data_IF_287539469068
#
_entry.id   IF_287539469068
#
_cell.length_a   1.000
_cell.length_b   1.000
_cell.length_c   1.000
_cell.angle_alpha   90.00
_cell.angle_beta   90.00
_cell.angle_gamma   90.00
#
_symmetry.space_group_name_H-M   'P 1'
#
loop_
_entity.id
_entity.type
_entity.pdbx_description
1 polymer ?
#
# COMPACT_ATOMS: atom_id res chain seq x y z
N UNK A 1 9.54 1.72 39.39
CA UNK A 1 11.19 3.10 39.21
C UNK A 1 10.94 3.24 38.13
N UNK A 2 10.86 4.27 37.93
CA UNK A 2 11.89 5.15 36.86
C UNK A 2 12.17 6.75 37.08
N UNK A 3 13.08 7.21 37.21
CA UNK A 3 13.39 8.78 37.77
C UNK A 3 13.88 9.27 36.59
N UNK A 4 14.06 10.31 36.10
CA UNK A 4 14.60 11.83 35.87
C UNK A 4 14.99 11.47 34.07
N UNK A 5 14.63 12.59 33.66
CA UNK A 5 14.86 13.30 32.14
C UNK A 5 14.85 14.62 32.67
N UNK A 6 15.39 15.64 33.69
CA UNK A 6 15.48 16.67 33.85
C UNK A 6 16.76 17.13 34.50
N UNK A 7 17.18 17.15 33.28
CA UNK A 7 18.59 17.95 33.04
C UNK A 7 18.63 19.92 32.65
N UNK A 8 17.78 20.39 33.83
CA UNK A 8 17.59 21.53 33.79
C UNK A 8 18.74 22.46 34.41
N UNK A 9 20.30 23.11 33.73
CA UNK A 9 21.08 23.68 34.24
C UNK A 9 20.28 24.94 34.13
N UNK A 10 20.30 25.62 35.46
CA UNK A 10 20.45 26.38 35.71
C UNK A 10 19.20 27.98 35.48
N UNK A 11 17.77 27.21 35.70
CA UNK A 11 16.64 28.02 35.42
C UNK A 11 16.42 28.97 36.71
N UNK A 12 16.15 30.47 36.67
CA UNK A 12 15.12 31.04 37.94
C UNK A 12 14.00 30.23 38.61
N UNK A 13 14.60 30.14 40.00
CA UNK A 13 13.31 29.58 41.14
C UNK A 13 11.89 30.18 40.47
N UNK A 14 11.45 31.32 40.11
CA UNK A 14 10.35 31.65 39.43
C UNK A 14 9.50 30.57 38.57
N UNK A 15 10.78 30.46 37.82
CA UNK A 15 10.52 29.84 36.22
C UNK A 15 10.08 28.25 36.53
N UNK A 16 10.97 27.81 37.72
CA UNK A 16 10.73 25.98 38.08
C UNK A 16 9.30 26.27 38.88
N UNK A 17 8.87 26.92 39.85
CA UNK A 17 7.45 27.02 39.89
C UNK A 17 6.55 27.71 39.06
N UNK A 18 6.70 28.19 38.15
CA UNK A 18 5.44 27.94 37.07
C UNK A 18 5.45 26.95 36.53
N UNK A 19 6.19 26.16 36.07
CA UNK A 19 6.50 24.53 35.23
C UNK A 19 6.18 23.76 36.33
N UNK A 20 6.39 23.68 37.27
CA UNK A 20 5.80 23.06 37.91
C UNK A 20 3.72 22.95 38.45
N UNK A 21 3.34 24.53 38.17
CA UNK A 21 2.05 24.52 38.67
C UNK A 21 1.37 24.18 37.26
N UNK A 22 1.91 24.30 35.91
CA UNK A 22 1.17 24.00 34.66
C UNK A 22 1.55 22.35 34.64
N UNK A 23 2.56 21.61 34.70
CA UNK A 23 2.26 20.54 34.97
C UNK A 23 1.58 20.06 36.18
N UNK A 24 1.25 20.44 37.47
CA UNK A 24 -0.11 20.23 38.30
C UNK A 24 -1.14 19.96 37.93
N UNK A 25 -1.43 21.38 37.15
CA UNK A 25 -2.76 21.71 36.78
C UNK A 25 -3.32 21.90 35.14
N UNK A 26 -2.08 22.13 34.17
CA UNK A 26 -2.63 22.10 33.26
C UNK A 26 -2.14 21.08 32.33
N UNK A 27 -1.13 20.33 32.40
CA UNK A 27 -0.94 19.59 31.31
C UNK A 27 -0.75 17.92 32.04
N UNK A 28 -0.33 17.30 30.76
CA UNK A 28 -1.05 15.68 30.91
C UNK A 28 -0.07 14.88 32.30
N UNK A 29 -0.09 13.88 32.76
CA UNK A 29 0.41 13.31 34.07
C UNK A 29 1.56 12.16 33.44
N UNK A 30 1.73 11.64 32.13
CA UNK A 30 2.12 10.95 31.00
C UNK A 30 3.66 11.64 30.60
N UNK A 31 4.00 13.08 31.22
CA UNK A 31 4.96 14.33 31.23
C UNK A 31 5.00 14.91 29.43
N UNK A 32 3.69 14.60 28.71
CA UNK A 32 3.66 15.56 27.58
C UNK A 32 3.20 16.99 27.90
N UNK A 33 3.90 17.62 27.01
CA UNK A 33 3.69 19.17 26.94
C UNK A 33 2.03 19.41 26.40
N UNK A 34 1.25 18.43 26.32
CA UNK A 34 -0.41 18.82 26.22
C UNK A 34 -1.11 19.07 26.84
N UNK A 35 -2.39 19.65 26.69
CA UNK A 35 -2.96 20.08 28.04
C UNK A 35 -3.72 18.71 28.31
N UNK A 36 -4.04 18.77 29.64
CA UNK A 36 -5.42 17.69 30.35
C UNK A 36 -6.59 17.33 29.65
N UNK A 37 -6.98 18.20 28.98
CA UNK A 37 -8.15 17.83 28.11
C UNK A 37 -8.07 17.23 26.94
N UNK A 38 -6.99 17.88 26.22
CA UNK A 38 -6.55 16.98 25.13
C UNK A 38 -5.98 15.87 25.15
N UNK A 39 -5.12 15.62 26.23
CA UNK A 39 -4.36 13.94 26.72
C UNK A 39 -5.95 13.63 26.88
N UNK A 40 -7.30 13.56 27.35
CA UNK A 40 -7.88 12.74 27.44
C UNK A 40 -9.32 12.30 26.12
N UNK A 41 -9.14 13.55 25.64
CA UNK A 41 -9.60 13.10 24.79
C UNK A 41 -9.09 12.42 23.46
N UNK A 42 -7.50 12.34 23.13
CA UNK A 42 -6.89 11.85 22.46
C UNK A 42 -6.81 10.67 23.20
N UNK A 43 -6.78 10.16 24.60
CA UNK A 43 -7.25 8.87 24.83
C UNK A 43 -7.99 8.12 24.82
N UNK A 44 -9.51 8.87 24.99
CA UNK A 44 -10.33 8.50 24.35
C UNK A 44 -11.21 7.98 22.97
N UNK A 45 -10.26 8.80 22.15
CA UNK A 45 -10.23 8.61 20.64
C UNK A 45 -9.33 7.36 20.51
N UNK A 46 -8.06 6.91 21.06
CA UNK A 46 -7.76 5.93 21.05
C UNK A 46 -8.01 4.48 21.37
N UNK A 47 -9.01 4.68 22.21
CA UNK A 47 -10.01 3.87 22.69
C UNK A 47 -11.38 3.22 21.93
N UNK A 48 -11.96 4.68 21.25
CA UNK A 48 -12.79 4.22 20.19
C UNK A 48 -12.02 3.87 18.81
N UNK A 49 -10.89 4.52 18.53
CA UNK A 49 -10.28 3.71 17.33
C UNK A 49 -9.57 1.77 17.73
N UNK A 50 -9.29 1.95 18.58
CA UNK A 50 -8.96 0.17 18.67
C UNK A 50 -9.90 -0.67 19.08
N UNK A 51 -11.49 -0.42 19.40
CA UNK A 51 -12.38 -0.66 19.24
C UNK A 51 -13.52 -0.92 17.75
N UNK A 52 -13.30 -0.15 16.98
CA UNK A 52 -13.75 0.12 15.76
C UNK A 52 -12.80 -0.85 14.87
N UNK A 53 -11.49 -0.78 15.21
CA UNK A 53 -11.11 -1.62 14.49
C UNK A 53 -10.74 -3.28 15.12
N UNK A 54 -11.21 -3.84 16.23
CA UNK A 54 -11.62 -5.05 16.51
C UNK A 54 -13.18 -5.17 15.89
N UNK A 55 -13.85 -4.25 15.89
CA UNK A 55 -15.43 -4.80 15.13
C UNK A 55 -14.76 -5.24 14.08
N UNK A 56 -14.37 -4.16 12.83
CA UNK A 56 -13.88 -4.27 11.76
C UNK A 56 -12.95 -5.75 11.16
N UNK A 57 -12.31 -6.47 12.42
CA UNK A 57 -11.12 -7.58 11.88
C UNK A 57 -12.93 -8.32 12.49
N UNK A 58 -13.61 -8.92 13.14
CA UNK A 58 -14.51 -9.34 13.28
C UNK A 58 -15.58 -9.26 12.43
N UNK A 59 -15.98 -8.42 11.65
CA UNK A 59 -17.06 -8.49 10.19
C UNK A 59 -16.04 -9.11 9.32
N UNK A 60 -14.34 -9.07 8.98
CA UNK A 60 -13.68 -9.31 8.17
C UNK A 60 -13.32 -11.08 8.07
N UNK A 61 -13.82 -11.51 10.02
CA UNK A 61 -13.56 -12.43 9.49
C UNK A 61 -15.21 -13.68 9.23
N UNK A 62 -15.95 -12.88 9.78
CA UNK A 62 -17.59 -12.89 9.64
C UNK A 62 -17.71 -12.83 7.68
N UNK A 63 -16.94 -12.14 7.27
CA UNK A 63 -17.00 -11.91 5.51
C UNK A 63 -16.32 -12.78 4.93
N UNK A 64 -15.14 -13.69 5.76
CA UNK A 64 -14.21 -14.44 5.11
C UNK A 64 -14.94 -16.07 5.03
N UNK A 65 -15.79 -16.13 6.56
CA UNK A 65 -16.27 -17.63 6.45
C UNK A 65 -17.24 -17.39 5.49
N UNK A 66 -18.54 -16.42 5.47
CA UNK A 66 -19.37 -16.18 4.27
C UNK A 66 -18.93 -16.77 3.03
N UNK A 67 -17.67 -16.12 2.65
CA UNK A 67 -17.24 -16.58 1.21
C UNK A 67 -16.95 -17.95 1.15
N UNK A 68 -16.41 -18.96 2.09
CA UNK A 68 -16.05 -20.22 2.37
C UNK A 68 -17.47 -20.58 2.14
N UNK A 69 -18.60 -20.53 3.32
CA UNK A 69 -19.49 -21.34 2.68
C UNK A 69 -19.85 -21.09 1.06
N UNK A 70 -20.06 -19.96 0.36
CA UNK A 70 -20.63 -19.74 -0.78
C UNK A 70 -19.45 -20.79 -1.56
N UNK A 71 -18.03 -20.87 -1.92
CA UNK A 71 -17.16 -21.29 -2.19
C UNK A 71 -17.68 -22.95 -2.02
N UNK A 72 -17.81 -23.57 -0.94
CA UNK A 72 -18.43 -24.66 -0.77
C UNK A 72 -19.28 -24.80 -1.25
N UNK A 73 -20.51 -23.76 -1.52
CA UNK A 73 -21.93 -24.10 -2.45
C UNK A 73 -21.32 -24.18 -4.02
N UNK A 74 -21.11 -23.75 -4.50
CA UNK A 74 -20.58 -23.69 -5.69
C UNK A 74 -19.76 -24.89 -6.00
N UNK A 75 -19.01 -25.54 -5.25
CA UNK A 75 -17.70 -26.78 -5.33
C UNK A 75 -19.12 -27.93 -5.57
N UNK A 76 -19.96 -27.64 -4.74
CA UNK A 76 -20.79 -29.11 -4.29
C UNK A 76 -21.66 -29.03 -5.19
N UNK A 77 -22.37 -27.86 -5.87
CA UNK A 77 -22.86 -27.68 -7.20
C UNK A 77 -22.31 -28.00 -8.54
N UNK A 78 -20.89 -27.31 -8.62
CA UNK A 78 -20.41 -28.31 -9.54
C UNK A 78 -19.93 -29.76 -9.76
N UNK A 79 -19.46 -30.21 -8.34
CA UNK A 79 -19.79 -31.40 -8.41
C UNK A 79 -21.20 -32.89 -8.70
N UNK A 80 -22.10 -31.99 -8.41
CA UNK A 80 -23.28 -32.84 -8.82
C UNK A 80 -23.93 -32.33 -10.15
N UNK A 81 -23.05 -31.27 -10.50
CA UNK A 81 -23.44 -31.28 -12.09
C UNK A 81 -22.46 -32.02 -13.44
N UNK A 82 -21.11 -32.67 -12.55
CA UNK A 82 -20.36 -33.97 -13.11
C UNK A 82 -20.94 -34.59 -12.82
N UNK A 83 -21.77 -35.23 -11.76
CA UNK A 83 -22.61 -36.32 -11.76
C UNK A 83 -23.64 -36.93 -12.10
N UNK A 84 -24.38 -35.76 -13.49
CA UNK A 84 -25.08 -35.70 -13.82
C UNK A 84 -26.88 -36.09 -12.94
N UNK A 85 -26.68 -35.89 -11.88
CA UNK A 85 -27.92 -36.24 -11.36
C UNK A 85 -28.62 -34.81 -11.31
N UNK A 86 -29.99 -34.96 -11.90
CA UNK A 86 -30.93 -34.13 -12.29
C UNK A 86 -31.79 -34.66 -10.92
N UNK A 87 -31.93 -32.77 -9.87
CA UNK A 87 -33.00 -32.94 -9.42
C UNK A 87 -33.18 -33.99 -8.02
N UNK A 88 -32.66 -34.27 -7.00
CA UNK A 88 -33.42 -34.71 -5.98
C UNK A 88 -32.71 -33.97 -4.98
N UNK A 89 -33.58 -32.75 -3.68
CA UNK A 89 -33.83 -32.32 -2.67
C UNK A 89 -32.69 -33.22 -1.50
N UNK A 90 -32.98 -34.58 -1.50
CA UNK A 90 -31.86 -34.76 -0.86
C UNK A 90 -30.12 -35.17 -1.09
N UNK A 91 -29.89 -34.56 -1.92
CA UNK A 91 -28.57 -34.93 -2.25
C UNK A 91 -27.72 -34.09 -1.70
N UNK A 92 -28.11 -32.61 -1.67
CA UNK A 92 -27.10 -31.81 -1.09
C UNK A 92 -26.26 -31.79 0.53
N UNK A 93 -27.68 -32.31 0.80
CA UNK A 93 -27.18 -32.94 2.60
C UNK A 93 -26.22 -33.80 2.66
N UNK A 94 -26.18 -35.49 1.41
CA UNK A 94 -24.81 -35.86 1.26
C UNK A 94 -23.60 -35.25 0.86
N UNK A 95 -23.33 -34.12 0.35
CA UNK A 95 -22.61 -33.15 -0.22
C UNK A 95 -21.80 -32.61 0.76
N UNK A 96 -22.86 -32.33 2.62
CA UNK A 96 -22.23 -32.06 3.55
C UNK A 96 -22.32 -30.45 3.66
N UNK A 97 -23.70 -29.90 2.96
CA UNK A 97 -24.00 -28.38 3.09
C UNK A 97 -25.29 -28.74 4.32
N UNK A 98 -25.31 -27.59 4.97
CA UNK A 98 -26.55 -27.66 6.26
C UNK A 98 -27.29 -27.23 6.41
N UNK A 99 -27.36 -26.29 5.05
CA UNK A 99 -28.56 -25.46 4.62
C UNK A 99 -29.20 -25.45 3.39
N UNK A 100 -30.44 -25.35 3.22
CA UNK A 100 -30.96 -25.09 1.76
C UNK A 100 -30.31 -24.22 1.06
N UNK A 101 -30.54 -24.80 -0.23
CA UNK A 101 -29.85 -24.05 -1.87
C UNK A 101 -30.31 -22.40 -2.04
N UNK A 102 -31.37 -21.97 -1.45
CA UNK A 102 -31.71 -21.08 -1.49
C UNK A 102 -31.27 -19.36 -0.38
N UNK A 103 -30.72 -20.27 0.60
CA UNK A 103 -30.12 -19.48 1.55
C UNK A 103 -28.81 -18.86 0.96
N UNK A 104 -27.88 -20.03 0.03
CA UNK A 104 -26.29 -19.91 -0.27
C UNK A 104 -26.69 -18.34 -1.42
N UNK A 105 -28.00 -18.52 -2.39
CA UNK A 105 -28.37 -17.76 -3.17
C UNK A 105 -28.87 -16.69 -2.71
N UNK A 106 -29.63 -16.65 -1.44
CA UNK A 106 -29.41 -15.69 -0.89
C UNK A 106 -28.09 -14.72 -0.39
N UNK A 107 -27.14 -15.20 0.01
CA UNK A 107 -26.02 -14.88 0.91
C UNK A 107 -25.17 -14.04 -0.34
N UNK A 108 -25.13 -14.82 -1.17
CA UNK A 108 -24.19 -14.58 -2.62
C UNK A 108 -24.65 -13.35 -3.37
N UNK A 109 -26.05 -13.11 -3.35
CA UNK A 109 -26.57 -11.90 -3.97
C UNK A 109 -26.86 -10.78 -2.87
N UNK A 110 -26.51 -10.94 -1.68
CA UNK A 110 -26.31 -9.75 -0.19
C UNK A 110 -24.72 -9.41 -0.55
N UNK A 111 -24.12 -10.79 -0.76
CA UNK A 111 -22.44 -10.22 -0.71
C UNK A 111 -22.00 -9.08 -1.62
N UNK A 112 -22.77 -9.24 -3.14
CA UNK A 112 -22.66 -8.81 -4.45
C UNK A 112 -22.61 -7.27 -3.94
N UNK A 113 -24.38 -7.37 -3.05
CA UNK A 113 -24.93 -6.13 -3.12
C UNK A 113 -24.50 -4.85 -2.09
N UNK A 114 -23.50 -6.04 -1.23
CA UNK A 114 -22.48 -5.12 -0.53
C UNK A 114 -21.15 -4.82 -0.56
N UNK A 115 -20.39 -5.59 -1.90
CA UNK A 115 -19.57 -5.01 -2.23
C UNK A 115 -19.74 -4.24 -3.18
N UNK A 116 -20.80 -4.16 -4.10
CA UNK A 116 -21.16 -3.06 -4.89
C UNK A 116 -21.23 -1.76 -3.69
N UNK A 117 -21.99 -1.56 -2.53
CA UNK A 117 -21.97 -0.70 -1.47
C UNK A 117 -20.74 -0.12 -1.11
N UNK A 118 -20.42 -0.74 -1.09
CA UNK A 118 -19.01 -0.79 -0.72
C UNK A 118 -17.93 0.11 -2.01
N UNK A 119 -17.84 -0.72 -3.23
CA UNK A 119 -17.16 0.61 -3.96
C UNK A 119 -18.00 1.57 -4.37
N UNK A 120 -18.80 1.61 -4.08
CA UNK A 120 -19.62 3.10 -4.15
C UNK A 120 -19.30 4.33 -2.69
N UNK A 121 -18.91 4.28 -1.50
CA UNK A 121 -18.28 4.55 -1.09
C UNK A 121 -16.57 4.31 -0.73
N UNK A 122 -15.83 3.73 -1.09
CA UNK A 122 -14.57 4.21 -1.43
C UNK A 122 -14.51 5.08 -2.95
N UNK A 123 -13.99 5.43 -2.55
CA UNK A 123 -12.70 6.04 -4.28
C UNK A 123 -12.14 4.98 -4.94
N UNK A 124 -12.23 5.10 -6.42
CA UNK A 124 -12.39 3.85 -6.97
C UNK A 124 -10.89 4.12 -7.35
N UNK A 125 -10.03 3.52 -6.50
CA UNK A 125 -8.47 3.29 -6.92
C UNK A 125 -8.39 2.06 -7.37
N UNK A 126 -8.24 2.28 -8.64
CA UNK A 126 -7.84 1.29 -9.27
C UNK A 126 -6.32 0.83 -8.85
N UNK A 127 -6.33 -0.89 -9.64
CA UNK A 127 -5.23 -1.25 -8.77
C UNK A 127 -3.53 -1.04 -9.25
N UNK A 128 -3.89 0.01 -9.63
CA UNK A 128 -2.19 0.71 -10.10
C UNK A 128 -2.60 2.78 -9.48
N UNK A 129 -3.86 3.22 -8.55
CA UNK A 129 -4.29 4.09 -8.37
C UNK A 129 -3.70 5.22 -9.05
N UNK A 130 -4.33 5.42 -10.65
CA UNK A 130 -5.07 6.11 -10.88
C UNK A 130 -6.48 6.13 -11.67
N UNK A 131 -7.30 7.41 -10.96
CA UNK A 131 -8.35 7.31 -11.38
C UNK A 131 -9.09 7.71 -12.17
N UNK A 132 -9.98 6.61 -13.14
CA UNK A 132 -10.66 7.04 -14.44
C UNK A 132 -11.97 7.23 -14.08
N UNK A 133 -12.15 8.89 -14.67
CA UNK A 133 -13.15 9.81 -14.43
C UNK A 133 -14.17 8.77 -15.31
N UNK A 134 -14.46 8.32 -16.55
CA UNK A 134 -15.26 7.19 -17.20
C UNK A 134 -16.07 6.37 -16.34
N UNK A 135 -15.08 5.76 -15.92
CA UNK A 135 -15.98 4.32 -15.06
C UNK A 135 -17.20 5.41 -14.01
N UNK A 136 -16.55 6.17 -13.47
CA UNK A 136 -17.78 7.00 -12.57
C UNK A 136 -18.72 7.51 -13.26
N UNK A 137 -18.48 7.96 -14.13
CA UNK A 137 -20.11 8.73 -15.17
C UNK A 137 -20.70 6.97 -15.39
N UNK A 138 -20.39 5.94 -15.87
CA UNK A 138 -20.19 4.95 -16.31
C UNK A 138 -21.45 4.42 -15.32
N UNK A 139 -20.88 3.96 -13.94
CA UNK A 139 -22.03 3.59 -13.00
C UNK A 139 -22.97 4.71 -12.53
N UNK A 140 -22.89 5.74 -12.57
CA UNK A 140 -23.78 6.77 -12.81
C UNK A 140 -25.27 6.75 -13.14
N UNK A 141 -24.88 6.38 -14.93
CA UNK A 141 -25.79 5.93 -15.51
C UNK A 141 -26.79 4.82 -15.37
N UNK A 142 -25.96 3.77 -14.74
CA UNK A 142 -26.38 2.74 -14.57
C UNK A 142 -27.48 2.78 -13.42
N UNK A 143 -27.46 3.21 -12.26
CA UNK A 143 -28.51 4.12 -11.30
C UNK A 143 -29.68 4.65 -11.73
N UNK A 144 -30.11 5.16 -12.91
CA UNK A 144 -30.58 6.01 -13.30
C UNK A 144 -31.82 5.64 -14.12
N UNK A 145 -31.81 3.77 -14.38
CA UNK A 145 -32.83 3.16 -15.81
C UNK A 145 -33.25 2.52 -15.28
N UNK A 146 -34.25 2.00 -13.58
CA UNK A 146 -34.59 1.08 -12.96
C UNK A 146 -36.35 2.03 -12.55
N UNK A 147 -36.41 3.05 -12.71
CA UNK A 147 -37.54 4.24 -12.45
C UNK A 147 -38.42 5.16 -13.45
N UNK A 148 -39.11 4.30 -14.88
CA UNK A 148 -40.55 4.82 -15.07
C UNK A 148 -40.46 3.79 -16.20
N UNK A 149 -41.86 3.23 -16.11
CA UNK A 149 -42.66 2.69 -17.31
C UNK A 149 -42.99 3.13 -18.27
N UNK A 150 -43.05 2.41 -19.45
CA UNK A 150 -44.27 1.97 -20.40
C UNK A 150 -44.06 1.33 -21.95
N UNK A 151 -44.36 0.42 -22.13
CA UNK A 151 -44.21 0.18 -23.69
C UNK A 151 -43.27 0.40 -24.73
N UNK A 152 -43.45 -1.63 -25.37
CA UNK A 152 -42.98 -1.82 -26.32
C UNK A 152 -41.52 -1.56 -27.06
N UNK A 153 -41.55 -3.05 -27.21
CA UNK A 153 -40.83 -3.63 -28.94
C UNK A 153 -39.88 -3.92 -28.89
N UNK A 154 -39.22 -4.65 -29.38
CA UNK A 154 -38.04 -6.11 -29.25
C UNK A 154 -37.19 -5.75 -30.77
N UNK A 155 -35.81 -4.89 -30.29
CA UNK A 155 -35.05 -5.77 -31.57
C UNK A 155 -33.19 -5.78 -30.92
N UNK A 156 -33.03 -7.50 -31.47
CA UNK A 156 -32.12 -7.56 -30.87
C UNK A 156 -30.61 -6.89 -31.84
N UNK A 157 -29.69 -6.57 -31.37
CA UNK A 157 -28.48 -5.87 -32.06
C UNK A 157 -27.25 -6.41 -31.54
N UNK A 158 -26.64 -7.40 -31.82
CA UNK A 158 -25.07 -7.61 -31.13
C UNK A 158 -23.90 -7.38 -32.64
N UNK A 159 -23.24 -6.28 -32.62
CA UNK A 159 -21.86 -6.17 -32.89
C UNK A 159 -20.80 -5.80 -32.62
N UNK A 160 -19.79 -7.00 -32.77
CA UNK A 160 -18.37 -7.07 -32.20
C UNK A 160 -17.39 -5.93 -32.65
N UNK A 161 -17.11 -5.23 -32.13
CA UNK A 161 -15.63 -4.42 -32.59
C UNK A 161 -14.10 -5.40 -32.29
N UNK A 162 -13.91 -6.13 -33.25
CA UNK A 162 -12.52 -6.47 -33.32
C UNK A 162 -11.06 -5.64 -33.46
N UNK A 163 -10.21 -6.11 -33.11
CA UNK A 163 -9.08 -5.55 -33.73
C UNK A 163 -7.54 -6.58 -33.68
N UNK A 164 -7.54 -6.41 -35.49
CA UNK A 164 -6.50 -7.60 -35.88
C UNK A 164 -5.02 -7.01 -35.73
N UNK A 165 -4.01 -7.97 -35.48
CA UNK A 165 -3.04 -7.82 -36.22
C UNK A 165 -1.81 -9.26 -36.13
N UNK A 166 -2.10 -9.38 -37.46
CA UNK A 166 -1.33 -10.22 -38.71
C UNK A 166 -0.33 -11.32 -37.82
N UNK A 167 -0.94 -12.61 -38.20
CA UNK A 167 -0.30 -13.26 -39.41
C UNK A 167 0.88 -14.84 -38.75
N UNK A 168 0.89 -15.77 -38.96
CA UNK A 168 1.28 -16.63 -39.71
C UNK A 168 2.79 -17.72 -38.61
N UNK A 169 1.94 -18.67 -38.33
CA UNK A 169 2.90 -19.83 -38.68
C UNK A 169 1.95 -20.84 -38.79
N UNK A 170 1.63 -22.03 -39.86
CA UNK A 170 0.97 -23.66 -39.80
C UNK A 170 2.05 -24.73 -39.42
N UNK A 171 1.06 -25.69 -38.91
CA UNK A 171 1.24 -26.66 -39.18
C UNK A 171 0.16 -27.92 -38.77
N UNK A 172 -0.46 -28.36 -39.78
CA UNK A 172 -1.54 -29.12 -39.18
C UNK A 172 -0.78 -30.72 -39.60
N UNK A 173 -1.88 -31.79 -38.82
CA UNK A 173 -2.52 -33.13 -38.94
C UNK A 173 -2.82 -33.77 -37.78
N UNK A 174 -4.18 -34.04 -37.63
CA UNK A 174 -5.11 -34.44 -38.28
C UNK A 174 -5.24 -36.56 -38.09
N UNK A 175 -7.01 -36.11 -37.66
CA UNK A 175 -7.09 -37.71 -37.55
C UNK A 175 -7.11 -39.36 -37.14
N UNK A 176 -7.12 -39.22 -36.00
CA UNK A 176 -8.60 -40.62 -35.91
C UNK A 176 -8.20 -41.82 -36.13
N UNK A 177 -8.59 -42.72 -34.90
CA UNK A 177 -9.13 -44.01 -34.18
C UNK A 177 -8.87 -45.24 -35.16
N UNK A 178 -8.18 -46.10 -34.33
CA UNK A 178 -8.58 -47.39 -34.20
C UNK A 178 -8.14 -47.96 -32.83
N UNK A 179 -8.48 -48.52 -32.08
CA UNK A 179 -9.86 -49.42 -31.42
C UNK A 179 -9.83 -50.76 -31.34
N UNK A 180 -10.17 -51.52 -30.53
CA UNK A 180 -10.20 -53.46 -30.04
C UNK A 180 -8.68 -53.49 -29.29
N UNK A 181 -8.88 -54.52 -27.92
CA UNK A 181 -10.03 -54.92 -26.74
C UNK A 181 -8.71 -55.27 -26.10
N UNK A 182 -9.40 -55.67 -24.64
CA UNK A 182 -10.45 -55.97 -24.08
C UNK A 182 -10.15 -56.11 -22.68
N UNK A 183 -11.63 -56.42 -22.13
CA UNK A 183 -11.60 -57.08 -20.38
C UNK A 183 -10.70 -56.93 -19.17
N UNK A 184 -11.06 -56.26 -18.61
CA UNK A 184 -12.05 -57.07 -17.56
C UNK A 184 -12.52 -56.03 -16.66
N UNK A 185 -13.70 -56.22 -15.75
CA UNK A 185 -14.49 -55.70 -14.92
C UNK A 185 -14.80 -55.88 -13.22
N UNK A 186 -14.48 -55.28 -12.30
CA UNK A 186 -15.26 -54.78 -11.19
C UNK A 186 -14.97 -54.06 -10.56
N UNK A 187 -15.98 -53.69 -9.29
CA UNK A 187 -16.40 -52.26 -9.16
C UNK A 187 -15.64 -50.89 -8.08
N UNK A 188 -16.51 -49.92 -8.41
CA UNK A 188 -15.39 -49.10 -7.31
C UNK A 188 -15.32 -48.59 -6.33
N UNK A 189 -14.71 -48.81 -5.47
CA UNK A 189 -14.91 -48.49 -3.94
C UNK A 189 -14.06 -46.91 -3.68
N UNK A 190 -14.99 -46.11 -3.81
CA UNK A 190 -14.22 -44.65 -3.55
C UNK A 190 -14.62 -44.29 -1.90
N UNK A 191 -12.98 -43.52 -1.82
CA UNK A 191 -12.87 -42.89 -0.70
C UNK A 191 -11.82 -42.72 -0.35
N UNK A 192 -11.28 -41.71 0.12
CA UNK A 192 -9.81 -41.03 0.26
C UNK A 192 -9.00 -42.02 1.19
N UNK A 193 -8.07 -42.68 0.32
CA UNK A 193 -6.83 -43.34 1.46
C UNK A 193 -5.93 -42.59 2.74
N UNK A 194 -6.32 -43.34 3.69
CA UNK A 194 -5.27 -43.19 4.93
C UNK A 194 -4.24 -42.81 4.58
N UNK A 195 -4.03 -41.28 5.00
CA UNK A 195 -2.23 -40.89 4.00
C UNK A 195 -1.40 -41.66 4.95
N UNK A 196 -1.44 -42.53 5.94
CA UNK A 196 0.11 -43.71 6.23
C UNK A 196 -0.12 -44.87 5.76
N UNK A 197 -0.88 -45.10 5.17
CA UNK A 197 -1.06 -46.69 4.96
C UNK A 197 -1.55 -46.65 3.07
N UNK A 198 -1.75 -45.55 2.37
CA UNK A 198 -2.51 -45.92 1.01
C UNK A 198 -3.37 -46.62 0.96
N UNK A 199 -3.85 -47.69 1.38
CA UNK A 199 -5.25 -48.54 1.92
C UNK A 199 -6.59 -47.74 2.14
N UNK A 200 -7.26 -47.69 1.30
CA UNK A 200 -9.10 -47.78 1.40
C UNK A 200 -9.62 -48.13 2.86
N UNK A 201 -10.03 -48.03 3.67
CA UNK A 201 -11.20 -48.40 4.81
C UNK A 201 -11.54 -49.75 4.54
N UNK A 202 -12.31 -49.29 3.73
CA UNK A 202 -13.28 -50.17 2.59
C UNK A 202 -12.74 -51.64 2.03
N UNK A 203 -11.45 -51.44 1.59
CA UNK A 203 -10.61 -52.14 1.01
C UNK A 203 -10.53 -53.20 2.16
N UNK A 204 -9.82 -52.69 3.19
CA UNK A 204 -9.26 -53.07 4.37
C UNK A 204 -10.16 -54.25 4.88
N UNK A 205 -11.43 -54.02 5.25
CA UNK A 205 -12.60 -54.71 5.33
C UNK A 205 -12.89 -55.87 4.70
N UNK A 206 -13.25 -55.35 3.70
CA UNK A 206 -13.60 -56.85 2.35
C UNK A 206 -12.20 -57.62 2.17
N UNK A 207 -11.28 -57.44 2.21
CA UNK A 207 -9.85 -57.61 2.35
C UNK A 207 -10.23 -59.26 3.52
N UNK A 208 -10.23 -58.34 5.15
CA UNK A 208 -10.34 -59.33 5.91
C UNK A 208 -11.39 -59.58 6.47
N UNK A 209 -12.64 -60.01 5.30
CA UNK A 209 -13.67 -60.66 5.05
C UNK A 209 -12.94 -62.15 4.23
N UNK A 210 -12.59 -61.81 2.79
CA UNK A 210 -12.17 -62.70 2.52
C UNK A 210 -11.03 -63.44 3.23
N UNK A 211 -9.92 -63.02 3.70
CA UNK A 211 -9.45 -64.13 4.80
C UNK A 211 -9.79 -64.52 5.58
N UNK A 212 -10.25 -65.84 5.36
CA UNK A 212 -10.51 -67.03 6.18
C UNK A 212 -9.25 -67.19 6.97
N UNK A 213 -9.16 -66.92 8.05
CA UNK A 213 -8.21 -67.21 9.12
C UNK A 213 -7.55 -68.64 8.85
N UNK A 214 -6.19 -68.30 8.61
CA UNK A 214 -5.46 -69.41 8.50
C UNK A 214 -5.77 -70.75 9.30
N UNK A 215 -5.71 -71.57 9.25
CA UNK A 215 -6.44 -72.65 9.94
C UNK A 215 -5.88 -73.31 11.15
N UNK A 216 -4.95 -72.39 11.82
CA UNK A 216 -4.22 -72.68 12.95
C UNK A 216 -5.20 -72.15 14.05
N UNK A 217 -4.74 -73.05 14.96
CA UNK A 217 -5.45 -73.39 16.07
C UNK A 217 -5.12 -71.94 17.08
N UNK A 218 -6.42 -71.04 17.16
CA UNK A 218 -6.33 -70.33 18.07
C UNK A 218 -5.19 -70.51 19.39
N UNK A 219 -5.30 -71.52 19.85
CA UNK A 219 -4.75 -72.08 21.38
C UNK A 219 -3.14 -72.22 21.11
N UNK A 220 -2.27 -72.83 19.60
CA UNK A 220 -1.03 -72.62 19.29
C UNK A 220 -0.26 -71.23 18.90
N UNK A 221 -1.48 -70.30 18.33
CA UNK A 221 -0.47 -69.00 18.34
C UNK A 221 -0.78 -68.48 19.84
N UNK A 222 -1.60 -68.43 20.35
CA UNK A 222 -1.54 -68.32 21.72
C UNK A 222 -0.19 -68.43 22.22
N UNK A 223 -0.48 -70.15 22.25
CA UNK A 223 1.41 -70.80 23.31
C UNK A 223 2.64 -69.89 22.18
N UNK A 224 2.74 -70.28 21.06
CA UNK A 224 3.35 -69.51 19.98
C UNK A 224 3.88 -67.59 20.48
N UNK A 225 3.15 -67.01 20.94
CA UNK A 225 2.75 -65.92 21.20
C UNK A 225 3.33 -65.73 22.77
N UNK A 226 2.85 -66.65 23.61
CA UNK A 226 3.54 -66.28 25.31
C UNK A 226 4.46 -66.73 25.18
N UNK A 227 5.51 -67.61 24.50
CA UNK A 227 6.92 -67.92 24.59
C UNK A 227 7.68 -66.84 23.92
N UNK A 228 7.36 -66.72 22.91
CA UNK A 228 8.03 -65.84 21.99
C UNK A 228 8.04 -64.18 23.17
N UNK A 229 6.77 -63.84 24.03
CA UNK A 229 6.62 -62.73 25.06
C UNK A 229 7.83 -63.20 26.16
N UNK A 230 7.69 -64.36 26.45
CA UNK A 230 8.19 -64.93 27.29
C UNK A 230 9.77 -64.77 27.37
N UNK A 231 10.41 -65.26 25.99
CA UNK A 231 11.78 -65.48 25.32
C UNK A 231 12.45 -63.68 25.41
N UNK A 232 11.34 -63.04 24.89
CA UNK A 232 12.04 -61.91 24.64
C UNK A 232 11.86 -60.98 26.17
N UNK A 233 11.04 -61.22 26.99
CA UNK A 233 11.37 -60.52 28.43
C UNK A 233 12.45 -61.40 29.22
N UNK A 234 12.89 -62.36 28.91
CA UNK A 234 13.89 -63.24 29.54
C UNK A 234 15.30 -62.46 28.80
N UNK A 235 15.54 -62.15 27.55
CA UNK A 235 16.65 -61.56 27.11
C UNK A 235 16.78 -60.13 27.24
N UNK A 236 15.48 -59.48 27.92
CA UNK A 236 15.58 -57.99 28.75
C UNK A 236 16.43 -58.51 29.61
N UNK A 237 15.46 -58.93 31.04
CA UNK A 237 15.71 -59.37 32.18
C UNK A 237 17.01 -59.53 32.28
N UNK A 238 17.66 -60.33 31.02
CA UNK A 238 18.97 -61.15 30.97
C UNK A 238 20.37 -59.96 31.22
N UNK A 239 19.97 -59.21 29.93
CA UNK A 239 20.78 -57.63 29.45
C UNK A 239 20.64 -56.88 30.50
N UNK A 240 19.42 -56.83 31.41
CA UNK A 240 19.23 -55.61 32.33
C UNK A 240 20.39 -56.34 33.29
N UNK A 241 20.56 -57.34 33.71
CA UNK A 241 21.35 -58.47 34.82
C UNK A 241 22.79 -57.83 34.72
N UNK A 242 23.42 -58.11 33.35
CA UNK A 242 24.94 -57.58 32.29
C UNK A 242 24.83 -56.13 32.63
N UNK A 243 24.01 -55.63 32.70
CA UNK A 243 24.26 -54.27 32.30
C UNK A 243 24.58 -53.49 33.79
N UNK A 244 23.81 -54.32 34.71
CA UNK A 244 23.83 -53.91 36.65
C UNK A 244 25.08 -54.59 37.17
N UNK A 245 25.94 -55.61 35.65
CA UNK A 245 27.38 -56.39 36.78
C UNK A 245 28.10 -55.56 35.96
N UNK A 246 28.08 -55.06 35.11
CA UNK A 246 29.48 -54.09 34.04
C UNK A 246 29.69 -52.94 34.94
N UNK A 247 28.93 -52.37 35.28
CA UNK A 247 29.01 -50.88 36.29
C UNK A 247 29.80 -51.15 37.18
N UNK A 248 30.07 -52.31 37.79
CA UNK A 248 30.70 -52.28 38.92
C UNK A 248 32.47 -52.38 38.40
N UNK A 249 32.58 -52.54 37.22
CA UNK A 249 34.05 -53.32 37.10
C UNK A 249 34.84 -52.06 36.04
N UNK A 250 34.60 -50.79 35.48
CA UNK A 250 34.84 -50.45 34.34
C UNK A 250 35.05 -49.16 34.67
N UNK A 251 35.65 -48.16 36.05
CA UNK A 251 35.87 -47.03 36.23
C UNK A 251 36.79 -46.41 35.86
N UNK A 252 36.78 -46.19 34.14
CA UNK A 252 37.44 -44.95 33.37
C UNK A 252 36.91 -44.80 32.06
N UNK A 253 36.74 -43.85 32.16
CA UNK A 253 36.60 -42.78 30.85
C UNK A 253 35.73 -41.77 30.73
N UNK A 254 35.90 -40.57 30.75
CA UNK A 254 35.25 -39.00 30.84
C UNK A 254 34.37 -38.79 30.04
N UNK A 255 32.86 -39.29 30.61
CA UNK A 255 31.85 -37.96 29.85
C UNK A 255 30.98 -37.93 31.66
N UNK A 256 31.25 -36.59 31.96
CA UNK A 256 31.04 -36.01 33.61
C UNK A 256 29.26 -35.78 34.10
N UNK A 257 28.12 -36.40 33.40
CA UNK A 257 27.12 -35.94 32.87
C UNK A 257 26.42 -37.75 34.11
N UNK A 258 26.96 -38.47 34.03
CA UNK A 258 26.15 -39.83 34.42
C UNK A 258 25.91 -39.74 35.74
N UNK A 259 26.89 -39.50 36.78
CA UNK A 259 26.82 -39.88 37.85
C UNK A 259 26.52 -38.73 38.84
N UNK A 260 25.04 -38.17 38.35
CA UNK A 260 24.32 -37.03 39.56
C UNK A 260 23.27 -38.14 39.27
N UNK A 261 22.16 -38.31 40.70
CA UNK A 261 21.60 -38.87 40.90
C UNK A 261 20.10 -38.21 39.87
N UNK A 262 18.78 -38.97 39.84
CA UNK A 262 17.62 -38.65 38.81
C UNK A 262 16.89 -37.35 39.41
N UNK A 263 17.14 -36.53 40.40
CA UNK A 263 16.81 -35.52 40.95
C UNK A 263 17.36 -34.48 40.35
N UNK A 264 18.64 -34.34 40.50
CA UNK A 264 19.50 -33.73 40.21
C UNK A 264 19.73 -33.14 38.58
N UNK A 265 19.62 -34.53 37.63
CA UNK A 265 19.33 -34.37 36.60
C UNK A 265 18.06 -33.83 35.83
N UNK A 266 16.98 -33.82 36.50
CA UNK A 266 16.12 -33.50 35.82
C UNK A 266 15.70 -31.83 36.54
N UNK A 267 16.40 -31.62 37.53
CA UNK A 267 16.12 -30.16 38.10
C UNK A 267 17.51 -29.58 37.22
N UNK A 268 18.48 -29.53 36.56
CA UNK A 268 19.23 -28.81 35.60
C UNK A 268 18.30 -28.76 34.05
N UNK A 269 17.66 -29.64 33.60
CA UNK A 269 16.89 -29.90 32.59
C UNK A 269 15.43 -28.77 32.96
N UNK A 270 15.03 -28.97 34.00
CA UNK A 270 13.93 -27.72 33.93
C UNK A 270 14.59 -26.54 34.42
N UNK A 271 15.66 -26.04 35.33
CA UNK A 271 16.04 -25.10 35.53
C UNK A 271 17.22 -24.33 33.83
N UNK A 272 17.29 -25.41 32.64
CA UNK A 272 17.46 -25.35 31.55
C UNK A 272 16.08 -24.72 30.57
N UNK A 273 15.04 -25.26 30.93
CA UNK A 273 13.47 -24.99 30.62
C UNK A 273 12.86 -23.79 30.76
N UNK A 274 13.49 -23.38 31.85
CA UNK A 274 12.53 -22.45 32.51
C UNK A 274 13.52 -21.32 31.98
N UNK A 275 15.03 -21.08 31.53
CA UNK A 275 15.60 -20.05 30.86
C UNK A 275 15.46 -19.81 29.78
N UNK A 276 15.04 -20.75 28.77
CA UNK A 276 14.57 -21.11 27.42
C UNK A 276 13.03 -20.66 27.47
N UNK A 277 12.28 -20.56 28.31
CA UNK A 277 10.99 -19.87 28.43
C UNK A 277 10.88 -18.24 28.81
N UNK A 278 12.15 -17.71 29.77
CA UNK A 278 11.93 -16.31 29.53
C UNK A 278 12.87 -16.01 28.74
N UNK A 279 13.96 -16.93 27.62
CA UNK A 279 14.37 -16.17 26.64
C UNK A 279 13.38 -15.95 25.53
N UNK A 280 12.20 -16.75 25.31
CA UNK A 280 11.11 -16.95 24.36
C UNK A 280 10.17 -15.86 24.93
N UNK A 281 10.09 -15.53 25.71
CA UNK A 281 9.28 -14.90 26.23
C UNK A 281 9.30 -12.94 26.12
N UNK A 282 10.93 -13.50 26.10
CA UNK A 282 11.47 -11.88 25.94
C UNK A 282 11.54 -11.44 24.64
N UNK A 283 11.85 -12.60 23.70
CA UNK A 283 12.04 -12.85 22.00
C UNK A 283 10.62 -12.43 21.84
N UNK A 284 9.65 -12.78 22.56
CA UNK A 284 7.96 -12.49 21.74
C UNK A 284 7.84 -10.76 22.08
N UNK A 285 8.23 -10.22 23.32
CA UNK A 285 7.69 -9.31 23.38
C UNK A 285 8.32 -7.88 22.88
N UNK A 286 9.96 -8.23 22.81
CA UNK A 286 10.43 -7.72 21.40
C UNK A 286 10.02 -7.77 20.29
N UNK A 287 9.23 -8.71 19.64
CA UNK A 287 9.02 -8.90 18.41
C UNK A 287 7.46 -8.11 18.29
N UNK A 288 6.64 -8.12 19.36
CA UNK A 288 5.42 -7.49 19.43
C UNK A 288 5.75 -5.99 19.86
N UNK A 289 6.66 -5.58 20.83
CA UNK A 289 6.85 -4.08 20.24
C UNK A 289 7.28 -3.68 19.06
N UNK A 290 8.58 -4.07 18.14
CA UNK A 290 8.75 -3.63 17.07
C UNK A 290 7.76 -3.73 16.21
N UNK A 291 6.79 -4.77 16.21
CA UNK A 291 5.75 -4.73 15.42
C UNK A 291 4.94 -3.60 15.52
N UNK A 292 4.56 -3.28 16.92
CA UNK A 292 3.57 -1.87 17.29
C UNK A 292 4.64 -0.84 16.31
N UNK A 293 5.82 -0.78 16.99
CA UNK A 293 6.65 0.55 16.44
C UNK A 293 6.57 0.29 14.59
N UNK A 294 6.61 -0.58 14.23
CA UNK A 294 6.79 -0.63 12.97
C UNK A 294 5.04 0.24 12.39
N UNK A 295 4.24 -0.52 12.86
CA UNK A 295 2.79 -0.28 12.45
C UNK A 295 2.56 1.31 12.66
N UNK A 296 2.93 2.13 13.89
CA UNK A 296 2.51 2.80 14.43
C UNK A 296 3.31 3.98 13.22
N UNK A 297 5.11 3.60 13.06
CA UNK A 297 5.64 4.60 12.30
C UNK A 297 4.97 5.07 10.22
N UNK A 298 4.77 3.59 10.21
CA UNK A 298 3.63 3.51 8.43
C UNK A 298 2.25 4.03 8.58
N UNK A 299 1.38 4.18 9.76
CA UNK A 299 0.32 4.25 9.83
C UNK A 299 0.55 6.07 10.14
N UNK A 300 1.36 6.78 10.98
CA UNK A 300 1.96 7.69 10.86
C UNK A 300 2.11 8.91 9.59
N UNK A 301 3.05 8.15 9.34
CA UNK A 301 3.92 8.44 7.61
C UNK A 301 2.32 8.65 6.32
N UNK A 302 1.98 7.40 6.59
CA UNK A 302 0.73 7.06 5.62
C UNK A 302 -0.29 8.51 5.97
N UNK A 303 -0.81 8.98 7.36
CA UNK A 303 -1.74 9.98 7.55
C UNK A 303 -1.05 11.78 7.35
N UNK A 304 0.02 11.65 7.45
CA UNK A 304 0.89 12.90 7.05
C UNK A 304 1.30 12.90 5.58
N UNK A 305 1.31 11.83 4.94
CA UNK A 305 1.47 11.92 3.25
C UNK A 305 -0.26 12.27 2.60
N UNK A 306 -1.49 11.81 3.62
CA UNK A 306 -2.44 11.94 3.06
C UNK A 306 -3.06 13.54 3.42
N UNK A 307 -2.27 13.86 4.61
CA UNK A 307 -2.50 15.44 4.98
C UNK A 307 -1.74 16.22 4.17
N UNK A 308 -0.36 16.21 3.83
CA UNK A 308 0.52 16.66 2.37
C UNK A 308 -0.77 16.69 1.75
N UNK A 309 -1.06 15.50 0.64
CA UNK A 309 -1.95 16.06 -0.24
C UNK A 309 -2.65 16.54 -0.10
N UNK A 310 -3.91 16.24 0.69
CA UNK A 310 -4.60 17.33 1.23
C UNK A 310 -4.58 19.03 1.03
N UNK A 311 -3.39 18.96 2.10
CA UNK A 311 -2.95 20.61 1.51
C UNK A 311 -2.23 21.05 -0.19
N UNK A 312 -1.69 20.26 -0.40
CA UNK A 312 -1.66 20.84 -2.23
C UNK A 312 -2.56 20.56 -2.71
N UNK A 313 -3.91 19.67 -2.64
CA UNK A 313 -4.72 20.05 -3.14
C UNK A 313 -5.87 21.64 -3.03
N UNK A 314 -5.73 22.03 -1.42
CA UNK A 314 -6.39 22.67 -1.13
C UNK A 314 -5.40 24.44 -1.72
N UNK A 315 -4.03 24.20 -1.75
CA UNK A 315 -3.34 25.05 -2.60
C UNK A 315 -3.70 24.87 -3.96
N UNK A 316 -3.65 24.43 -5.03
CA UNK A 316 -4.58 24.28 -5.87
C UNK A 316 -5.30 24.80 -6.47
N UNK A 317 -6.23 24.39 -5.57
CA UNK A 317 -8.26 25.35 -5.49
C UNK A 317 -7.44 27.12 -5.13
N UNK A 318 -6.93 27.21 -4.63
CA UNK A 318 -6.50 28.76 -4.04
C UNK A 318 -5.96 29.49 -5.02
N UNK A 319 -4.57 28.96 -6.35
CA UNK A 319 -4.01 28.50 -6.78
C UNK A 319 -5.28 29.30 -8.10
N UNK A 320 -6.54 27.93 -8.25
CA UNK A 320 -7.37 28.51 -9.54
C UNK A 320 -8.41 29.10 -8.56
N UNK A 321 -8.72 29.80 -7.47
CA UNK A 321 -9.20 31.27 -7.76
C UNK A 321 -8.89 32.01 -7.79
N UNK A 322 -7.22 31.88 -7.68
CA UNK A 322 -6.68 33.51 -7.58
C UNK A 322 -6.65 33.60 -9.36
N UNK A 323 -6.33 32.84 -10.06
CA UNK A 323 -6.16 32.71 -11.62
C UNK A 323 -7.60 33.21 -12.18
N UNK A 324 -8.58 32.77 -11.52
CA UNK A 324 -9.91 32.87 -12.05
C UNK A 324 -10.30 34.62 -11.43
N UNK A 325 -10.19 34.92 -10.27
CA UNK A 325 -9.99 36.60 -10.08
C UNK A 325 -9.34 37.66 -10.80
N UNK A 326 -7.80 37.09 -11.20
CA UNK A 326 -6.71 37.75 -11.63
C UNK A 326 -7.04 37.56 -13.11
N UNK A 327 -7.92 36.81 -14.13
CA UNK A 327 -8.14 36.76 -15.36
C UNK A 327 -9.55 36.76 -15.73
N UNK A 328 -10.31 37.12 -15.05
CA UNK A 328 -11.42 37.92 -15.52
C UNK A 328 -11.60 38.30 -17.59
N UNK A 329 -12.98 38.09 -17.38
CA UNK A 329 -13.17 37.61 -18.92
C UNK A 329 -13.00 39.48 -19.47
N UNK A 330 -12.64 40.77 -18.93
CA UNK A 330 -12.16 41.86 -19.12
C UNK A 330 -10.82 42.17 -18.86
N UNK A 331 -9.86 41.60 -18.24
CA UNK A 331 -8.55 41.60 -17.93
C UNK A 331 -8.09 40.80 -19.33
N UNK A 332 -8.36 39.83 -19.27
CA UNK A 332 -7.51 39.22 -20.64
C UNK A 332 -7.61 39.52 -21.54
N UNK A 333 -8.19 40.30 -22.43
CA UNK A 333 -8.05 41.02 -23.56
C UNK A 333 -7.09 42.79 -23.79
N UNK A 334 -7.65 43.25 -21.99
CA UNK A 334 -7.00 44.57 -21.68
C UNK A 334 -5.19 43.70 -21.96
N UNK A 335 -4.90 42.50 -20.76
CA UNK A 335 -3.34 42.27 -20.91
C UNK A 335 -3.11 42.10 -22.39
N UNK A 336 -4.05 40.96 -23.12
CA UNK A 336 -3.46 41.21 -24.99
C UNK A 336 -3.23 42.75 -25.66
N UNK A 337 -4.01 43.93 -25.11
CA UNK A 337 -3.86 45.24 -25.42
C UNK A 337 -2.38 45.38 -25.05
N UNK A 338 -2.62 45.31 -24.31
CA UNK A 338 -1.26 45.70 -23.57
C UNK A 338 0.14 45.13 -23.66
N UNK A 339 0.16 43.90 -23.96
CA UNK A 339 0.89 42.72 -24.34
C UNK A 339 1.47 43.38 -26.18
N UNK A 340 0.38 43.89 -26.77
CA UNK A 340 0.76 44.32 -28.25
C UNK A 340 1.24 45.68 -28.00
N UNK A 341 0.78 46.83 -27.35
CA UNK A 341 1.70 47.91 -27.69
C UNK A 341 3.19 47.62 -27.03
N UNK A 342 3.46 47.03 -25.76
CA UNK A 342 4.94 46.38 -25.39
C UNK A 342 5.80 45.62 -26.67
N UNK A 343 5.08 44.97 -27.10
CA UNK A 343 6.12 44.13 -28.43
C UNK A 343 6.36 45.10 -29.55
N UNK A 344 4.85 45.98 -29.94
CA UNK A 344 5.53 47.28 -30.81
C UNK A 344 6.55 47.80 -30.34
N UNK A 345 6.26 48.46 -29.16
CA UNK A 345 7.56 48.98 -28.57
C UNK A 345 8.66 48.77 -28.57
N UNK A 346 8.79 47.46 -28.32
CA UNK A 346 10.04 46.78 -27.97
C UNK A 346 10.77 46.76 -29.65
N UNK A 347 9.80 46.01 -30.41
CA UNK A 347 10.30 45.60 -32.09
C UNK A 347 11.11 47.66 -32.26
N UNK A 348 10.06 48.46 -32.44
CA UNK A 348 10.69 50.15 -32.30
C UNK A 348 11.88 50.35 -32.48
N UNK A 349 11.58 50.00 -30.50
CA UNK A 349 13.27 50.39 -29.99
C UNK A 349 14.23 49.73 -30.42
N UNK A 350 13.95 48.38 -30.97
CA UNK A 350 15.42 47.73 -31.43
C UNK A 350 15.79 47.94 -32.88
N UNK A 351 14.05 48.10 -33.63
CA UNK A 351 14.83 48.97 -35.01
C UNK A 351 15.42 50.14 -34.94
N UNK A 352 14.98 51.43 -34.19
CA UNK A 352 15.92 52.28 -33.81
C UNK A 352 17.12 52.35 -33.03
N UNK A 353 17.53 51.07 -32.25
CA UNK A 353 18.67 50.50 -31.78
C UNK A 353 20.06 50.13 -33.27
N UNK A 354 19.32 49.19 -33.82
CA UNK A 354 20.02 48.62 -34.63
C UNK A 354 20.39 49.42 -36.11
N UNK A 355 19.27 50.72 -36.30
CA UNK A 355 19.34 52.08 -36.89
C UNK A 355 20.83 52.75 -36.73
N UNK A 356 20.69 52.79 -35.29
CA UNK A 356 21.95 53.73 -34.51
C UNK A 356 22.97 53.12 -34.57
N UNK A 357 23.32 51.56 -34.13
CA UNK A 357 24.54 50.82 -34.41
C UNK A 357 24.96 50.24 -35.90
N UNK A 358 24.34 50.50 -36.98
CA UNK A 358 24.86 50.75 -38.55
C UNK A 358 25.37 51.98 -38.70
N UNK A 359 24.69 53.04 -37.92
CA UNK A 359 25.37 54.46 -38.37
C UNK A 359 26.83 54.95 -37.44
N UNK A 360 26.93 54.06 -36.16
CA UNK A 360 27.89 54.09 -35.68
C UNK A 360 29.10 53.26 -36.34
N UNK A 361 28.79 52.23 -37.06
CA UNK A 361 29.15 51.55 -37.55
C UNK A 361 30.13 52.20 -39.14
N UNK A 362 29.80 52.92 -39.65
CA UNK A 362 29.80 53.63 -40.49
C UNK A 362 30.48 54.99 -40.06
N UNK A 363 30.42 55.51 -39.33
CA UNK A 363 31.49 56.57 -38.12
C UNK A 363 32.78 55.61 -38.30
N UNK A 364 33.05 54.61 -37.32
CA UNK A 364 33.99 53.76 -37.32
C UNK A 364 34.47 53.09 -38.22
N UNK A 365 34.16 53.22 -39.38
CA UNK A 365 35.11 52.97 -40.93
C UNK A 365 35.16 53.74 -41.11
N UNK A 366 35.30 55.22 -40.86
CA UNK A 366 35.81 56.95 -41.74
C UNK A 366 37.27 56.97 -41.12
N UNK A 367 38.29 57.23 -41.86
CA UNK A 367 39.59 57.27 -41.54
C UNK A 367 40.17 58.12 -39.98
N UNK A 368 41.14 57.79 -39.97
CA UNK A 368 41.24 58.68 -38.42
C UNK A 368 42.14 59.96 -39.01
N UNK A 369 42.05 60.33 -40.06
CA UNK A 369 42.39 61.81 -40.68
C UNK A 369 40.91 62.53 -40.06
N UNK A 370 39.53 62.54 -40.13
CA UNK A 370 38.00 62.54 -40.01
C UNK A 370 38.11 62.97 -38.60
N UNK A 371 38.75 62.22 -37.35
CA UNK A 371 38.82 62.43 -36.21
C UNK A 371 39.65 63.79 -35.85
N UNK A 372 40.53 64.02 -36.83
CA UNK A 372 41.15 65.61 -36.50
C UNK A 372 40.72 66.55 -37.04
N UNK A 373 39.58 66.45 -38.36
CA UNK A 373 39.27 67.58 -38.76
C UNK A 373 37.43 67.57 -37.68
N UNK A 374 37.26 66.77 -37.26
CA UNK A 374 35.87 66.90 -36.41
C UNK A 374 36.27 66.94 -34.85
N UNK A 375 37.73 67.24 -34.77
CA UNK A 375 38.00 67.86 -33.48
C UNK A 375 38.16 69.48 -33.37
N UNK A 376 39.29 69.77 -35.28
CA UNK A 376 39.03 71.42 -35.42
C UNK A 376 38.17 71.86 -35.89
N UNK A 377 37.00 71.42 -36.17
CA UNK A 377 35.85 72.22 -36.61
C UNK A 377 35.09 72.22 -35.51
N UNK A 378 35.39 71.66 -33.96
CA UNK A 378 34.64 71.51 -32.62
C UNK A 378 34.92 72.86 -31.79
N UNK A 379 36.25 73.26 -32.19
CA UNK A 379 36.74 74.02 -31.85
C UNK A 379 36.69 75.85 -32.09
N UNK A 380 36.34 75.26 -33.80
CA UNK A 380 36.08 76.99 -34.35
C UNK A 380 34.38 77.05 -34.04
N UNK A 381 34.16 75.98 -33.88
CA UNK A 381 32.65 75.68 -33.82
C UNK A 381 32.63 76.95 -32.37
N UNK A 382 33.30 76.44 -31.02
CA UNK A 382 33.39 77.05 -29.95
C UNK A 382 33.83 77.88 -29.73
N UNK A 383 34.58 78.52 -30.59
CA UNK A 383 35.58 79.98 -30.75
C UNK A 383 34.38 81.01 -31.22
N UNK A 384 33.53 80.64 -32.29
CA UNK A 384 32.30 81.13 -32.78
C UNK A 384 31.48 81.31 -31.88
N UNK A 385 30.84 80.33 -31.29
CA UNK A 385 29.98 80.47 -29.65
C UNK A 385 30.83 81.74 -28.90
N UNK A 386 32.07 81.26 -28.65
CA UNK A 386 32.31 82.38 -28.10
C UNK A 386 32.38 83.81 -28.48
N UNK A 387 32.46 83.96 -29.83
CA UNK A 387 32.59 85.41 -30.19
C UNK A 387 30.89 85.95 -30.23
N UNK A 388 30.40 85.12 -30.80
CA UNK A 388 29.06 85.29 -31.02
C UNK A 388 28.04 85.97 -29.36
N UNK A 389 28.52 85.06 -28.25
CA UNK A 389 28.35 85.85 -26.91
C UNK A 389 28.71 87.17 -26.75
N UNK A 390 30.05 87.22 -27.23
CA UNK A 390 30.71 88.64 -26.34
C UNK A 390 30.11 89.43 -27.79
N UNK A 391 29.56 89.69 -28.73
CA UNK A 391 28.97 90.32 -29.71
C UNK A 391 27.73 90.49 -29.04
N UNK A 392 27.07 89.99 -28.88
CA UNK A 392 25.88 89.56 -27.98
C UNK A 392 25.86 90.79 -26.72
N UNK A 393 26.60 90.59 -25.80
CA UNK A 393 27.08 91.10 -24.83
C UNK A 393 27.25 92.87 -24.77
N UNK A 394 28.22 92.60 -25.83
CA UNK A 394 28.71 94.24 -26.22
C UNK A 394 27.52 94.55 -27.02
N UNK A 395 27.09 94.24 -27.69
CA UNK A 395 25.45 94.95 -27.75
C UNK A 395 24.12 94.79 -26.79
N UNK A 396 24.37 94.16 -25.63
CA UNK A 396 23.62 94.65 -24.74
C UNK A 396 24.26 95.92 -23.96
N UNK A 397 25.30 96.19 -23.74
CA UNK A 397 26.13 96.82 -22.94
C UNK A 397 25.73 98.26 -23.78
N UNK A 398 25.62 98.03 -25.41
CA UNK A 398 25.63 99.45 -26.43
C UNK A 398 23.96 99.86 -25.86
N UNK A 399 23.44 98.93 -25.81
CA UNK A 399 22.00 99.20 -25.84
C UNK A 399 21.45 99.56 -24.17
N UNK A 400 22.50 99.55 -23.50
CA UNK A 400 22.46 100.19 -22.02
C UNK A 400 22.96 101.47 -21.73
N UNK A 401 23.70 102.09 -22.59
CA UNK A 401 23.82 103.22 -22.36
C UNK A 401 23.03 104.64 -22.82
N UNK A 402 22.82 105.51 -21.45
CA UNK A 402 21.45 106.32 -21.63
C UNK A 402 22.01 107.19 -23.00
N UNK A 403 20.70 107.36 -23.54
CA UNK A 403 20.37 108.42 -24.58
C UNK A 403 20.79 109.76 -23.51
N UNK A 404 22.37 110.10 -23.94
CA UNK A 404 22.38 111.76 -23.02
C UNK A 404 22.27 112.59 -24.49
N UNK A 405 21.26 113.03 -23.76
CA UNK A 405 20.46 114.56 -24.37
C UNK A 405 21.17 115.99 -24.47
N UNK A 406 22.27 115.78 -25.07
CA UNK A 406 23.22 117.32 -25.64
C UNK A 406 21.86 118.16 -26.17
N UNK A 407 21.33 119.23 -25.21
CA UNK A 407 21.26 120.68 -25.84
C UNK A 407 23.33 121.05 -26.34
#
# INVERSE_FOLDING_TARGET
MMKGVHQGQNLPADVTQVIEQLERHCLAPDGSLVSKSSYYDLQLAREEMSRERLRYLEAMAIYSEAIAMVEEYQQAVSVANLGGIRDVPGSYMQLGLKNSPQVYETLEHRMVVAEAAQRLRLPLISKDGEIREEEIEKCSIMSRSSLDSTSTSVTISSSSNSTNYTTANSTPSAANNIFTSATDTEPGVGGVPNRFLGITPAYLWQTQLQQNPLSMDMTEYQLCLSREIEARLKAKCDKLADAFIMDDIDSSSGHQNSSARIPERVKFIIEEIEREEVALREDLYSADRKFAEYYNDELQKTWLCKRCETMSAKLRVLEHVLLLETYTQESIPALHKIRKYLVEATEEASIAYNKAVTRLREYQGVDPHFDSIAKQYREIVKDLETMQWTIHQVEMDLKRLPDHPNA
#
